data_IF_682166263962
#
_entry.id   IF_682166263962
#
_cell.length_a   1.000
_cell.length_b   1.000
_cell.length_c   1.000
_cell.angle_alpha   90.00
_cell.angle_beta   90.00
_cell.angle_gamma   90.00
#
_symmetry.space_group_name_H-M   'P 1'
#
loop_
_entity.id
_entity.type
_entity.pdbx_description
1 polymer ?
#
# COMPACT_ATOMS: atom_id res chain seq x y z
N UNK A 1 -8.97 -14.27 14.06
CA UNK A 1 -9.42 -13.30 13.52
C UNK A 1 -9.48 -12.10 14.04
N UNK A 2 -9.24 -10.75 13.25
CA UNK A 2 -9.26 -9.72 14.15
C UNK A 2 -10.60 -8.89 14.60
N UNK A 3 -10.45 -8.55 16.38
CA UNK A 3 -11.98 -7.75 16.50
C UNK A 3 -12.46 -6.52 15.98
N UNK A 4 -13.24 -6.22 16.38
CA UNK A 4 -13.94 -4.90 16.48
C UNK A 4 -13.01 -4.27 17.41
N UNK A 5 -12.82 -4.24 18.54
CA UNK A 5 -11.78 -3.33 18.98
C UNK A 5 -10.44 -3.11 18.36
N UNK A 6 -9.67 -3.91 17.90
CA UNK A 6 -8.62 -4.89 16.86
C UNK A 6 -8.64 -3.78 16.15
N UNK A 7 -10.19 -3.83 15.41
CA UNK A 7 -10.08 -2.99 13.51
C UNK A 7 -10.01 -1.24 14.11
N UNK A 8 -11.01 -1.24 15.50
CA UNK A 8 -10.49 0.65 15.88
C UNK A 8 -9.57 0.66 16.12
N UNK A 9 -8.63 -0.30 16.63
CA UNK A 9 -7.02 0.20 17.22
C UNK A 9 -6.26 0.08 16.11
N UNK A 10 -6.13 -0.69 14.26
CA UNK A 10 -5.80 -0.33 13.38
C UNK A 10 -6.33 0.80 12.88
N UNK A 11 -7.84 1.67 12.77
CA UNK A 11 -7.80 2.35 11.98
C UNK A 11 -6.96 3.61 12.66
N UNK A 12 -7.08 3.88 13.82
CA UNK A 12 -6.33 5.05 14.36
C UNK A 12 -4.63 5.13 14.28
N UNK A 13 -4.24 3.33 13.80
CA UNK A 13 -3.10 3.76 14.04
C UNK A 13 -2.22 3.08 12.26
N UNK A 14 -2.92 3.48 11.82
CA UNK A 14 -2.50 2.50 10.17
C UNK A 14 -1.63 3.59 9.53
N UNK A 15 -0.76 3.46 8.73
CA UNK A 15 0.28 4.18 8.42
C UNK A 15 1.01 3.87 7.19
N UNK A 16 0.46 2.47 6.25
CA UNK A 16 1.04 1.88 5.19
C UNK A 16 0.09 0.81 5.07
N UNK A 17 0.10 0.18 3.09
CA UNK A 17 -1.09 -0.46 2.75
C UNK A 17 -1.20 -1.68 3.63
N UNK A 18 0.17 -2.43 3.57
CA UNK A 18 -0.05 -3.41 4.52
C UNK A 18 -0.83 -3.56 6.00
N UNK A 19 -1.41 -2.26 6.59
CA UNK A 19 -1.55 -2.24 7.64
C UNK A 19 -3.33 -2.23 7.62
N UNK A 20 -3.97 -2.18 5.85
CA UNK A 20 -5.25 -1.96 5.96
C UNK A 20 -5.78 -3.61 5.55
N UNK A 21 -6.83 -3.88 6.41
CA UNK A 21 -6.92 -5.79 6.50
C UNK A 21 -8.07 -5.72 5.15
N UNK A 22 -8.67 -4.77 4.78
CA UNK A 22 -9.43 -5.07 3.33
C UNK A 22 -8.82 -5.25 2.54
N UNK A 23 -7.61 -4.88 2.45
CA UNK A 23 -6.85 -4.73 1.30
C UNK A 23 -5.82 -5.69 1.06
N UNK A 24 -5.08 -6.01 1.76
CA UNK A 24 -4.78 -7.75 2.18
C UNK A 24 -5.19 -8.95 1.91
N UNK A 25 -6.30 -8.66 2.82
CA UNK A 25 -6.86 -9.88 2.71
C UNK A 25 -7.82 -9.87 1.50
N UNK A 26 -8.24 -9.02 0.78
CA UNK A 26 -9.13 -9.04 -0.39
C UNK A 26 -7.55 -9.57 -1.82
N UNK A 27 -6.96 -9.15 -1.56
CA UNK A 27 -5.74 -9.81 -2.88
C UNK A 27 -5.31 -11.12 -2.25
N UNK A 28 -4.80 -10.95 -0.90
CA UNK A 28 -4.34 -12.62 -0.59
C UNK A 28 -4.89 -13.41 -0.32
N UNK A 29 -6.55 -13.56 -0.02
CA UNK A 29 -7.37 -14.24 0.45
C UNK A 29 -7.11 -15.22 2.02
N UNK A 30 -6.10 -14.12 2.66
CA UNK A 30 -5.75 -14.76 3.95
C UNK A 30 -6.23 -14.09 4.81
N UNK A 31 -6.64 -14.67 6.27
CA UNK A 31 -7.50 -14.21 7.65
C UNK A 31 -6.21 -13.36 8.16
N UNK A 32 -6.63 -12.03 8.77
CA UNK A 32 -6.17 -11.00 9.09
C UNK A 32 -6.10 -11.85 11.29
N UNK A 33 -5.01 -11.32 11.39
CA UNK A 33 -4.78 -11.65 12.78
C UNK A 33 -3.49 -9.90 13.59
N UNK A 34 -4.03 -9.92 14.85
CA UNK A 34 -2.86 -9.12 15.39
C UNK A 34 -2.41 -9.67 16.44
N UNK A 35 -0.90 -9.98 16.14
CA UNK A 35 -0.10 -10.04 17.45
C UNK A 35 0.61 -9.29 18.15
N UNK A 36 0.30 -8.87 18.89
CA UNK A 36 0.95 -7.40 19.75
C UNK A 36 0.53 -5.95 19.10
N UNK A 37 1.55 -5.62 18.18
CA UNK A 37 1.73 -4.47 17.31
C UNK A 37 1.38 -4.17 16.03
N UNK A 38 1.49 -6.22 15.48
CA UNK A 38 2.27 -6.30 14.03
C UNK A 38 1.02 -7.21 13.66
N UNK A 39 0.62 -6.57 12.85
CA UNK A 39 -0.54 -7.64 11.57
C UNK A 39 0.01 -9.13 10.95
N UNK A 40 -0.50 -9.89 11.07
CA UNK A 40 -0.11 -11.07 10.21
C UNK A 40 -1.77 -11.64 9.73
N UNK A 41 -1.35 -12.15 8.11
CA UNK A 41 -2.43 -12.81 7.54
C UNK A 41 -1.75 -14.28 7.13
N UNK A 42 -2.56 -15.37 7.75
CA UNK A 42 -2.64 -16.65 7.36
C UNK A 42 -3.57 -16.94 6.22
N UNK A 43 -2.87 -17.99 5.52
CA UNK A 43 -3.80 -19.24 4.76
C UNK A 43 -3.48 -20.53 4.39
N UNK A 44 -3.48 -21.22 5.04
CA UNK A 44 -2.96 -22.85 5.34
C UNK A 44 -1.48 -22.63 5.03
N UNK A 45 -0.79 -22.82 4.23
CA UNK A 45 0.79 -23.00 4.25
C UNK A 45 1.47 -21.64 4.25
N UNK A 46 0.61 -20.59 4.19
CA UNK A 46 1.56 -18.83 3.62
C UNK A 46 0.95 -18.61 4.82
N UNK A 47 1.66 -17.56 5.02
CA UNK A 47 2.05 -15.81 5.90
C UNK A 47 2.34 -15.20 5.66
N UNK A 48 1.45 -14.22 5.57
CA UNK A 48 2.68 -12.60 5.27
C UNK A 48 2.57 -12.24 6.77
N UNK A 49 3.73 -11.11 7.02
CA UNK A 49 3.86 -10.61 8.56
C UNK A 49 4.34 -9.18 8.20
N UNK A 50 3.70 -8.39 8.97
CA UNK A 50 3.61 -6.69 8.91
C UNK A 50 4.48 -6.51 10.15
N UNK A 51 5.79 -6.25 9.33
CA UNK A 51 6.72 -5.90 10.82
C UNK A 51 7.06 -4.31 11.08
N UNK A 52 5.80 -3.90 10.60
CA UNK A 52 5.68 -2.12 11.07
C UNK A 52 4.86 -2.53 12.55
N UNK A 53 5.12 -1.78 13.18
CA UNK A 53 4.27 -1.64 14.95
C UNK A 53 3.17 -0.76 14.26
N UNK A 54 2.31 -0.77 14.60
CA UNK A 54 1.14 0.44 14.70
C UNK A 54 1.43 1.83 15.54
N UNK A 55 1.44 1.86 16.60
CA UNK A 55 1.58 2.65 17.81
C UNK A 55 2.97 2.67 18.20
N UNK A 56 3.62 1.70 18.32
CA UNK A 56 4.90 1.77 18.79
C UNK A 56 6.46 1.98 18.08
N UNK A 57 7.58 2.54 18.88
CA UNK A 57 8.37 2.54 17.95
C UNK A 57 9.25 1.31 17.08
N UNK A 58 9.63 0.83 15.93
CA UNK A 58 10.36 -0.28 15.71
C UNK A 58 11.33 -0.64 16.59
N UNK A 59 10.84 -2.48 16.88
CA UNK A 59 11.75 -3.05 18.03
C UNK A 59 12.28 -4.63 17.63
N UNK A 60 13.64 -4.60 16.62
CA UNK A 60 13.61 -6.14 15.89
C UNK A 60 13.55 -7.28 16.99
N UNK A 61 13.46 -7.08 18.08
CA UNK A 61 13.10 -8.10 19.58
C UNK A 61 11.96 -8.83 19.29
N UNK A 62 11.29 -7.86 19.53
CA UNK A 62 9.65 -7.38 19.52
C UNK A 62 9.04 -8.24 18.56
N UNK A 63 9.16 -7.66 17.49
CA UNK A 63 9.05 -7.97 15.95
C UNK A 63 9.16 -9.28 15.33
N UNK A 64 10.39 -10.41 16.25
CA UNK A 64 11.07 -11.61 15.86
C UNK A 64 10.25 -12.07 16.90
N UNK A 65 9.89 -11.41 18.43
CA UNK A 65 8.57 -12.42 18.97
C UNK A 65 7.08 -12.90 18.40
N UNK A 66 6.76 -11.45 17.97
CA UNK A 66 5.59 -11.87 17.45
C UNK A 66 5.60 -12.82 16.40
N UNK A 67 6.77 -12.47 15.50
CA UNK A 67 7.18 -13.56 14.59
C UNK A 67 7.19 -14.94 14.59
N UNK A 68 7.61 -15.38 15.75
CA UNK A 68 7.86 -16.68 16.61
C UNK A 68 6.80 -17.34 16.56
N UNK A 69 6.32 -16.41 17.37
CA UNK A 69 4.63 -16.79 18.64
C UNK A 69 3.18 -17.14 16.87
N UNK A 70 3.36 -16.15 15.52
CA UNK A 70 2.41 -16.50 14.36
C UNK A 70 3.52 -17.74 14.06
N UNK A 71 4.38 -17.81 13.70
CA UNK A 71 4.97 -18.70 13.21
C UNK A 71 4.64 -19.98 13.39
N UNK A 72 4.54 -20.20 15.20
CA UNK A 72 4.52 -21.40 15.79
C UNK A 72 2.72 -21.40 15.80
N UNK A 73 1.89 -20.51 15.99
CA UNK A 73 0.70 -20.77 15.50
C UNK A 73 0.02 -21.38 14.71
N UNK A 74 0.26 -21.53 13.11
CA UNK A 74 -0.27 -21.35 12.31
C UNK A 74 0.99 -22.43 11.13
N UNK A 75 2.10 -22.47 12.07
CA UNK A 75 2.90 -23.65 10.72
C UNK A 75 3.15 -23.18 9.26
N UNK A 76 3.68 -22.24 9.18
CA UNK A 76 3.25 -21.70 7.22
C UNK A 76 4.54 -22.55 6.88
N UNK A 77 4.72 -22.84 6.02
CA UNK A 77 5.57 -23.72 5.07
C UNK A 77 6.28 -22.24 3.97
N UNK A 78 5.91 -21.21 4.03
CA UNK A 78 6.49 -19.94 3.64
C UNK A 78 5.94 -18.43 4.15
N UNK A 79 6.29 -17.93 4.31
CA UNK A 79 6.72 -16.49 5.06
C UNK A 79 6.88 -15.57 4.28
N UNK A 80 5.94 -14.26 3.87
CA UNK A 80 6.22 -13.35 3.22
C UNK A 80 6.28 -11.94 4.32
N UNK A 81 7.48 -11.42 4.37
CA UNK A 81 7.86 -10.54 6.00
C UNK A 81 8.24 -8.70 4.99
N UNK A 82 7.48 -8.17 5.53
CA UNK A 82 7.83 -6.52 5.12
C UNK A 82 8.20 -6.07 6.53
N UNK A 83 9.56 -5.24 6.25
CA UNK A 83 9.75 -4.90 7.69
C UNK A 83 10.92 -3.67 7.37
N UNK A 84 10.80 -2.76 8.38
CA UNK A 84 11.53 -1.11 8.20
C UNK A 84 13.28 -1.96 8.03
N UNK A 85 14.06 -3.18 8.47
CA UNK A 85 14.93 -3.62 8.39
C UNK A 85 15.26 -4.39 8.39
N UNK A 86 16.33 -5.27 7.60
CA UNK A 86 16.67 -6.20 7.37
C UNK A 86 17.33 -7.20 8.76
N UNK A 87 15.84 -8.12 8.86
CA UNK A 87 15.70 -9.10 10.26
C UNK A 87 17.45 -9.65 10.06
N UNK A 88 18.04 -9.48 11.11
CA UNK A 88 19.54 -10.03 11.06
C UNK A 88 19.54 -11.57 11.53
N UNK A 89 18.32 -12.18 11.83
CA UNK A 89 18.22 -13.79 12.17
C UNK A 89 17.85 -14.34 10.66
N UNK A 90 17.59 -13.40 9.63
CA UNK A 90 17.46 -14.12 8.21
C UNK A 90 18.48 -14.04 7.43
N UNK A 91 18.91 -15.51 7.68
CA UNK A 91 19.96 -15.50 6.83
C UNK A 91 20.13 -16.52 5.63
N UNK A 92 19.02 -16.72 5.11
CA UNK A 92 18.81 -17.97 3.89
C UNK A 92 18.01 -16.72 3.09
N UNK A 93 18.12 -16.75 1.87
CA UNK A 93 17.87 -15.72 0.66
C UNK A 93 16.99 -16.78 -0.34
N UNK A 94 15.50 -16.40 -0.24
CA UNK A 94 14.76 -16.56 -1.89
C UNK A 94 14.51 -15.63 -2.57
N UNK A 95 13.90 -14.62 -1.93
CA UNK A 95 13.23 -13.35 -3.01
C UNK A 95 13.52 -12.05 -1.62
N UNK A 96 14.37 -11.09 -2.09
CA UNK A 96 14.42 -9.88 -1.08
C UNK A 96 14.58 -8.58 -2.40
N UNK A 97 13.25 -7.65 -1.84
CA UNK A 97 13.63 -6.13 -2.48
C UNK A 97 13.67 -5.44 -1.30
N UNK A 98 13.86 -3.98 -1.93
CA UNK A 98 14.21 -2.58 -1.03
C UNK A 98 13.89 -1.60 -1.70
N UNK A 99 13.34 -0.41 -0.47
CA UNK A 99 12.63 0.52 -1.39
C UNK A 99 12.46 1.46 0.22
N UNK A 100 11.98 2.47 -0.39
CA UNK A 100 11.55 3.46 0.46
C UNK A 100 9.55 4.00 0.34
N UNK A 101 8.62 3.87 1.24
CA UNK A 101 7.34 4.49 1.75
C UNK A 101 7.93 6.04 1.48
N UNK A 102 7.53 6.92 0.35
CA UNK A 102 7.15 8.39 0.51
C UNK A 102 6.04 8.71 1.51
N UNK A 103 6.17 9.80 1.89
CA UNK A 103 4.81 10.54 2.91
C UNK A 103 4.87 11.86 2.18
N UNK A 104 3.79 12.65 2.21
CA UNK A 104 3.15 13.78 2.01
C UNK A 104 2.55 14.47 3.31
N UNK A 105 3.45 15.66 3.66
CA UNK A 105 2.87 16.34 5.36
C UNK A 105 1.72 17.30 4.54
N UNK A 106 0.49 17.03 5.01
CA UNK A 106 -0.51 18.48 4.52
C UNK A 106 -0.10 20.01 5.26
N UNK A 107 0.37 20.09 6.43
CA UNK A 107 0.99 21.02 7.27
C UNK A 107 1.67 21.69 6.64
N UNK A 108 2.91 21.35 6.18
CA UNK A 108 4.15 21.70 5.47
C UNK A 108 3.76 22.00 3.50
N UNK A 109 2.65 21.43 3.15
CA UNK A 109 2.51 21.58 1.58
C UNK A 109 2.62 22.52 0.50
N UNK A 110 3.47 23.11 0.15
CA UNK A 110 3.68 24.05 -1.05
C UNK A 110 3.32 23.71 -2.40
N UNK A 111 2.48 24.31 -3.03
CA UNK A 111 2.17 23.77 -4.24
C UNK A 111 3.22 24.86 -4.99
N UNK A 112 4.27 24.45 -5.75
CA UNK A 112 4.88 24.98 -6.92
C UNK A 112 3.86 25.71 -7.67
N UNK A 113 4.31 26.87 -8.63
CA UNK A 113 3.82 27.68 -9.61
C UNK A 113 3.63 26.60 -11.29
N UNK A 114 4.84 26.23 -11.20
CA UNK A 114 4.77 25.28 -12.17
C UNK A 114 3.69 23.94 -12.44
N UNK A 115 3.80 23.40 -11.15
CA UNK A 115 2.86 22.33 -10.52
C UNK A 115 1.35 22.82 -10.75
N UNK A 116 0.92 24.27 -10.29
CA UNK A 116 -0.41 25.22 -10.46
C UNK A 116 -0.79 25.33 -11.86
N UNK A 117 0.54 25.66 -12.22
CA UNK A 117 0.07 25.60 -14.13
C UNK A 117 -0.48 24.18 -15.02
N UNK A 118 0.01 23.15 -14.27
CA UNK A 118 -0.13 22.29 -14.90
C UNK A 118 -1.41 21.46 -14.49
N UNK A 119 -1.96 22.29 -13.22
CA UNK A 119 -3.19 21.66 -12.36
C UNK A 119 -4.10 22.51 -13.46
N UNK A 120 -4.12 23.20 -13.69
CA UNK A 120 -5.00 24.22 -14.17
C UNK A 120 -4.87 23.90 -15.99
N UNK A 121 -4.10 23.85 -16.65
CA UNK A 121 -3.85 23.29 -17.70
C UNK A 121 -5.42 21.78 -17.81
N UNK A 122 -4.22 20.86 -17.22
CA UNK A 122 -5.25 19.53 -17.02
C UNK A 122 -6.81 19.43 -16.82
N UNK A 123 -7.02 20.96 -15.72
CA UNK A 123 -8.50 21.06 -15.62
C UNK A 123 -9.30 21.51 -16.56
N UNK A 124 -8.50 22.03 -17.45
CA UNK A 124 -9.38 22.73 -18.42
C UNK A 124 -9.69 21.37 -19.60
N UNK A 125 -9.16 20.72 -19.60
CA UNK A 125 -9.70 19.24 -20.51
C UNK A 125 -9.65 17.84 -19.44
N UNK A 126 -9.86 18.28 -18.25
CA UNK A 126 -10.55 16.76 -17.43
C UNK A 126 -11.34 17.50 -16.40
N UNK A 127 -12.45 16.69 -15.87
CA UNK A 127 -13.19 16.78 -14.72
C UNK A 127 -12.93 15.61 -13.86
N UNK A 128 -12.47 15.68 -12.81
CA UNK A 128 -12.38 14.56 -11.78
C UNK A 128 -13.76 14.05 -11.27
N UNK A 129 -14.07 13.24 -10.66
CA UNK A 129 -14.86 12.93 -10.23
C UNK A 129 -14.54 11.40 -9.11
N UNK A 130 -14.72 11.62 -7.85
CA UNK A 130 -15.01 10.52 -6.62
C UNK A 130 -15.65 9.50 -6.75
N UNK A 131 -15.69 8.30 -6.86
CA UNK A 131 -16.68 7.24 -7.50
C UNK A 131 -16.43 5.60 -6.56
N UNK A 132 -17.31 5.10 -6.13
CA UNK A 132 -17.39 3.66 -5.91
C UNK A 132 -17.26 2.76 -6.77
N UNK A 133 -17.85 3.56 -7.96
CA UNK A 133 -18.01 2.75 -9.28
C UNK A 133 -16.64 1.75 -9.96
N UNK A 134 -16.23 0.63 -9.79
CA UNK A 134 -15.17 -0.05 -10.83
C UNK A 134 -15.75 -0.85 -11.75
N UNK A 135 -15.93 -0.10 -13.31
CA UNK A 135 -16.38 -0.71 -13.87
C UNK A 135 -15.65 -1.50 -15.00
N UNK A 136 -15.73 -2.12 -16.22
CA UNK A 136 -15.28 -2.14 -17.25
C UNK A 136 -14.22 -1.53 -17.68
N UNK A 137 -14.07 -0.33 -17.55
CA UNK A 137 -13.20 0.18 -18.58
C UNK A 137 -11.90 0.94 -17.60
N UNK A 138 -11.83 0.61 -16.37
CA UNK A 138 -11.17 0.82 -15.31
C UNK A 138 -10.02 -0.50 -15.70
N UNK A 139 -10.86 -1.74 -15.58
CA UNK A 139 -10.15 -2.87 -15.93
C UNK A 139 -9.49 -3.04 -17.33
N UNK A 140 -10.20 -2.37 -18.51
CA UNK A 140 -9.31 -2.20 -19.71
C UNK A 140 -7.87 -1.60 -19.57
N UNK A 141 -8.19 -0.14 -18.71
CA UNK A 141 -6.70 0.63 -18.53
C UNK A 141 -5.49 -0.24 -17.36
N UNK A 142 -5.89 -1.06 -16.72
CA UNK A 142 -5.48 -2.00 -16.04
C UNK A 142 -4.57 -3.05 -16.94
N UNK A 143 -5.22 -3.79 -17.79
CA UNK A 143 -4.95 -4.61 -18.44
C UNK A 143 -3.94 -4.01 -19.58
N UNK A 144 -4.24 -3.02 -20.13
CA UNK A 144 -3.57 -2.06 -21.23
C UNK A 144 -1.89 -2.09 -20.72
N UNK A 145 -1.81 -1.56 -18.79
CA UNK A 145 -1.18 -1.45 -17.98
C UNK A 145 0.26 -2.31 -18.27
N UNK A 146 -0.61 -3.51 -17.55
CA UNK A 146 -0.45 -4.92 -17.43
C UNK A 146 0.77 -5.47 -18.72
N UNK A 147 -0.19 -5.46 -20.27
CA UNK A 147 0.76 -5.27 -21.03
C UNK A 147 1.80 -5.03 -21.43
N UNK A 148 1.85 -3.51 -21.50
CA UNK A 148 2.76 -2.49 -21.77
C UNK A 148 4.05 -2.34 -20.94
N UNK A 149 3.56 -2.53 -19.34
CA UNK A 149 4.75 -2.76 -18.70
C UNK A 149 5.15 -4.69 -18.24
N UNK A 150 6.62 -4.02 -17.88
CA UNK A 150 7.13 -5.37 -17.02
C UNK A 150 6.90 -5.22 -15.52
N UNK A 151 5.94 -6.03 -15.04
CA UNK A 151 5.70 -6.06 -13.88
C UNK A 151 6.13 -7.37 -13.38
N UNK A 152 6.58 -7.69 -11.98
CA UNK A 152 7.03 -8.79 -11.11
C UNK A 152 5.69 -9.70 -11.38
N UNK A 153 5.32 -10.65 -10.69
CA UNK A 153 4.36 -11.69 -11.02
C UNK A 153 3.60 -10.93 -9.35
N UNK A 154 4.14 -10.83 -8.62
CA UNK A 154 3.48 -10.33 -7.31
C UNK A 154 2.82 -9.02 -7.79
N UNK A 155 3.17 -8.06 -8.24
CA UNK A 155 2.88 -7.02 -8.65
C UNK A 155 1.65 -7.19 -9.59
N UNK A 156 1.44 -8.17 -10.69
CA UNK A 156 0.77 -8.47 -11.51
C UNK A 156 -0.69 -8.76 -10.66
N UNK A 157 0.08 -9.91 -9.91
CA UNK A 157 -1.31 -10.30 -9.21
C UNK A 157 -2.39 -9.36 -7.74
N UNK A 158 -1.76 -8.75 -7.94
CA UNK A 158 -2.28 -7.41 -6.91
C UNK A 158 -2.66 -6.94 -8.24
N UNK A 159 -2.39 -6.21 -9.33
CA UNK A 159 -3.24 -5.43 -9.90
C UNK A 159 -4.59 -6.43 -10.70
N UNK A 160 -4.65 -7.51 -10.58
CA UNK A 160 -5.49 -8.10 -11.21
C UNK A 160 -6.75 -8.57 -10.26
N UNK A 161 -6.38 -8.21 -9.15
CA UNK A 161 -7.18 -7.70 -7.53
C UNK A 161 -7.47 -6.58 -7.18
N UNK A 162 -7.68 -5.95 -8.29
CA UNK A 162 -7.65 -4.06 -7.42
C UNK A 162 -9.30 -3.86 -7.35
N UNK A 163 -10.14 -5.24 -8.35
CA UNK A 163 -12.06 -4.93 -8.43
C UNK A 163 -11.88 -5.41 -7.02
N UNK A 164 -11.47 -6.93 -7.03
CA UNK A 164 -11.88 -7.53 -5.68
C UNK A 164 -11.87 -6.72 -4.40
N UNK A 165 -10.59 -6.26 -4.38
CA UNK A 165 -10.67 -5.43 -2.92
C UNK A 165 -11.34 -4.07 -3.02
N UNK A 166 -11.55 -2.78 -4.06
CA UNK A 166 -12.87 -2.49 -4.20
C UNK A 166 -14.11 -2.67 -4.14
N UNK A 167 -14.36 -3.92 -4.20
CA UNK A 167 -15.80 -4.55 -4.22
C UNK A 167 -16.17 -4.75 -2.41
N UNK A 168 -14.90 -5.11 -1.66
CA UNK A 168 -14.59 -5.96 -0.20
C UNK A 168 -15.05 -4.47 0.50
N UNK A 169 -14.35 -3.25 0.14
CA UNK A 169 -13.78 -2.21 1.17
C UNK A 169 -14.89 -1.04 1.11
N UNK A 170 -15.44 -0.65 2.42
CA UNK A 170 -16.27 0.02 2.65
C UNK A 170 -15.38 1.70 2.60
N UNK A 171 -14.05 1.90 2.55
CA UNK A 171 -13.30 2.61 2.53
C UNK A 171 -12.20 3.22 1.38
N UNK A 172 -12.15 2.20 0.48
CA UNK A 172 -11.51 2.52 -0.68
C UNK A 172 -12.24 3.02 -1.61
N UNK A 173 -11.77 4.30 -2.78
CA UNK A 173 -12.38 4.93 -3.56
C UNK A 173 -11.53 5.14 -4.51
N UNK A 174 -12.37 4.92 -5.83
CA UNK A 174 -11.68 5.49 -7.14
C UNK A 174 -12.08 7.18 -7.70
N UNK A 175 -10.61 7.68 -8.03
CA UNK A 175 -10.82 8.84 -8.66
C UNK A 175 -10.41 8.94 -9.95
N UNK A 176 -11.97 9.27 -10.78
CA UNK A 176 -11.53 9.33 -12.10
C UNK A 176 -11.23 10.70 -13.01
N UNK A 177 -10.38 10.64 -13.60
CA UNK A 177 -10.11 11.70 -14.77
C UNK A 177 -10.72 11.47 -15.95
N UNK A 178 -11.92 12.44 -16.39
CA UNK A 178 -12.83 12.09 -17.34
C UNK A 178 -12.02 12.92 -18.42
N UNK A 179 -12.31 13.35 -19.71
CA UNK A 179 -11.99 14.18 -20.74
C UNK A 179 -13.19 14.44 -20.77
N UNK A 180 -13.78 15.54 -21.96
CA UNK A 180 -14.86 16.42 -22.45
C UNK A 180 -15.77 15.07 -22.79
N UNK A 181 -15.58 14.35 -23.57
CA UNK A 181 -16.34 13.09 -23.84
C UNK A 181 -17.16 12.45 -23.04
N UNK A 182 -16.70 12.48 -22.08
CA UNK A 182 -16.94 11.60 -20.56
C UNK A 182 -16.04 10.55 -20.59
N UNK A 183 -15.00 10.05 -21.18
CA UNK A 183 -14.21 9.18 -21.32
C UNK A 183 -13.07 9.04 -19.97
N UNK A 184 -13.10 7.60 -20.14
CA UNK A 184 -12.07 7.57 -18.55
C UNK A 184 -10.58 8.23 -19.31
N UNK A 185 -9.46 8.40 -18.49
CA UNK A 185 -8.40 9.17 -18.94
C UNK A 185 -7.59 8.81 -18.39
N UNK A 186 -7.75 8.86 -16.75
CA UNK A 186 -6.92 8.22 -15.87
C UNK A 186 -7.98 7.75 -14.38
N UNK A 187 -7.18 6.94 -13.72
CA UNK A 187 -7.93 7.04 -12.28
C UNK A 187 -6.66 6.61 -11.29
N UNK A 188 -7.32 6.78 -9.79
CA UNK A 188 -6.72 6.90 -9.02
C UNK A 188 -7.52 5.80 -7.62
N UNK A 189 -7.19 5.08 -7.14
CA UNK A 189 -7.05 4.22 -5.58
C UNK A 189 -6.53 4.85 -4.54
N UNK A 190 -7.42 5.04 -3.66
CA UNK A 190 -6.81 5.56 -2.92
C UNK A 190 -7.99 4.95 -1.07
N UNK A 191 -7.25 4.50 -0.07
CA UNK A 191 -7.70 4.34 1.06
C UNK A 191 -7.96 5.19 2.08
N UNK A 192 -9.05 5.34 2.60
CA UNK A 192 -9.45 6.56 3.26
C UNK A 192 -9.70 6.26 4.49
N UNK A 193 -9.55 4.89 4.96
CA UNK A 193 -9.88 4.57 6.27
C UNK A 193 -8.76 4.64 7.60
N UNK A 194 -7.92 4.96 7.53
CA UNK A 194 -6.84 5.65 8.64
C UNK A 194 -6.95 6.86 9.26
N UNK A 195 -6.84 7.24 10.26
CA UNK A 195 -7.37 8.26 11.26
C UNK A 195 -6.48 9.35 10.62
N UNK A 196 -5.35 9.23 10.40
CA UNK A 196 -4.43 10.61 9.66
C UNK A 196 -3.93 10.42 9.09
N UNK A 197 -4.09 9.80 8.47
CA UNK A 197 -3.40 8.94 6.62
C UNK A 197 -4.69 8.77 6.21
N UNK A 198 -4.26 9.25 4.36
CA UNK A 198 -4.92 8.47 3.27
C UNK A 198 -3.46 7.79 2.95
N UNK A 199 -4.10 6.91 2.27
CA UNK A 199 -3.34 5.92 1.71
C UNK A 199 -3.67 5.82 -0.16
N UNK A 200 -2.23 6.56 -0.90
CA UNK A 200 -2.56 6.63 -2.43
C UNK A 200 -1.86 5.33 -2.87
N UNK A 201 -2.94 4.15 -3.53
CA UNK A 201 -2.92 3.15 -3.43
C UNK A 201 -2.10 2.27 -5.25
N UNK A 202 -2.87 3.06 -6.05
CA UNK A 202 -3.15 2.63 -7.81
C UNK A 202 -3.17 3.84 -8.41
N UNK A 203 -2.22 4.11 -9.69
CA UNK A 203 -2.65 4.65 -10.25
C UNK A 203 -2.40 4.08 -11.93
N UNK A 204 -3.60 4.74 -12.81
CA UNK A 204 -3.34 3.95 -14.03
C UNK A 204 -3.56 4.77 -14.87
N UNK A 205 -3.16 5.27 -16.30
CA UNK A 205 -3.31 6.11 -17.22
C UNK A 205 -3.92 5.44 -18.61
N UNK A 206 -4.09 5.81 -19.66
CA UNK A 206 -4.97 5.79 -20.73
C UNK A 206 -3.31 6.03 -21.35
N UNK A 207 -3.16 5.40 -22.03
CA UNK A 207 -2.26 5.94 -23.34
C UNK A 207 -2.46 6.57 -24.66
N UNK A 208 -3.69 6.60 -25.04
CA UNK A 208 -4.44 6.25 -25.98
C UNK A 208 -4.97 7.76 -26.34
N UNK A 209 -5.50 7.96 -24.63
CA UNK A 209 -5.95 9.32 -24.51
C UNK A 209 -5.61 10.27 -23.23
N UNK A 210 -4.16 10.00 -23.61
CA UNK A 210 -3.36 10.73 -22.46
C UNK A 210 -3.16 11.95 -22.23
N UNK A 211 -3.33 12.66 -21.43
CA UNK A 211 -3.46 14.05 -20.98
C UNK A 211 -2.06 14.57 -19.73
N UNK A 212 -1.47 15.16 -20.39
CA UNK A 212 -0.73 15.75 -19.49
C UNK A 212 -0.91 16.30 -18.22
N UNK A 213 -0.82 15.86 -16.90
CA UNK A 213 -1.28 15.98 -15.45
C UNK A 213 -2.48 15.34 -15.17
N UNK A 214 -2.96 14.79 -15.79
CA UNK A 214 -3.97 13.67 -15.64
C UNK A 214 -3.65 12.86 -14.11
N UNK A 215 -2.41 12.35 -13.80
CA UNK A 215 -2.17 11.89 -12.05
C UNK A 215 -2.61 12.95 -11.15
N UNK A 216 -1.30 14.10 -11.75
CA UNK A 216 -1.11 15.21 -10.94
C UNK A 216 -2.62 16.05 -10.32
N UNK A 217 -3.41 15.80 -11.26
CA UNK A 217 -5.14 16.93 -11.71
C UNK A 217 -5.79 15.47 -10.19
N UNK A 218 -5.77 14.41 -10.02
CA UNK A 218 -6.14 13.15 -9.58
C UNK A 218 -5.51 13.34 -8.03
N UNK A 219 -4.49 12.96 -8.14
CA UNK A 219 -3.16 13.30 -6.80
C UNK A 219 -3.69 14.93 -6.03
N UNK A 220 -4.73 16.22 -6.73
CA UNK A 220 -4.62 17.34 -6.33
C UNK A 220 -6.29 16.86 -5.58
N UNK A 221 -6.87 15.97 -6.01
CA UNK A 221 -8.04 15.89 -5.58
C UNK A 221 -8.16 15.20 -4.78
N UNK A 222 -7.17 14.16 -4.40
CA UNK A 222 -7.15 13.11 -3.10
C UNK A 222 -6.62 14.15 -2.03
N UNK A 223 -5.79 15.11 -1.97
CA UNK A 223 -5.24 16.13 -1.40
C UNK A 223 -6.24 16.61 -0.68
N UNK A 224 -6.89 17.27 -1.50
CA UNK A 224 -8.36 18.10 -0.75
C UNK A 224 -9.30 17.63 -0.01
N UNK A 225 -9.35 16.27 -0.50
CA UNK A 225 -9.98 15.00 0.72
C UNK A 225 -9.35 15.02 1.38
N UNK A 226 -8.12 15.13 1.25
CA UNK A 226 -7.46 14.84 2.87
C UNK A 226 -7.41 15.59 3.40
N UNK A 227 -7.03 17.00 3.43
CA UNK A 227 -7.66 18.31 4.20
C UNK A 227 -8.63 18.41 4.63
N UNK A 228 -9.81 18.49 3.84
CA UNK A 228 -11.34 18.26 4.04
C UNK A 228 -11.64 17.14 5.29
N UNK A 229 -11.07 15.78 5.41
CA UNK A 229 -11.15 15.42 6.54
C UNK A 229 -10.15 15.14 7.77
N UNK A 230 -9.45 16.41 7.63
CA UNK A 230 -8.56 16.69 8.32
C UNK A 230 -7.10 15.46 8.95
N UNK A 231 -7.11 14.76 7.58
CA UNK A 231 -5.96 14.26 7.57
C UNK A 231 -4.61 14.72 7.96
N UNK A 232 -3.29 14.35 8.88
CA UNK A 232 -2.34 14.61 9.09
C UNK A 232 -1.24 14.67 7.61
N UNK A 233 -1.52 13.13 6.65
CA UNK A 233 -0.56 13.00 5.87
C UNK A 233 -1.06 12.42 4.67
N UNK A 234 -0.06 12.08 3.36
CA UNK A 234 -0.65 11.25 2.53
C UNK A 234 0.47 9.88 2.23
N UNK A 235 0.54 9.02 2.57
CA UNK A 235 1.16 7.34 2.34
C UNK A 235 1.21 8.22 0.71
N UNK A 236 2.09 7.66 0.41
CA UNK A 236 2.41 8.00 -1.28
C UNK A 236 2.68 6.77 -2.09
N UNK A 237 3.12 5.67 -0.89
CA UNK A 237 3.25 4.49 -1.55
C UNK A 237 5.19 4.25 -1.70
N UNK A 238 5.34 3.02 -2.46
CA UNK A 238 6.58 2.88 -2.82
C UNK A 238 7.49 3.58 -3.64
N UNK A 239 9.11 3.93 -3.93
CA UNK A 239 9.31 4.88 -4.66
C UNK A 239 9.33 3.70 -6.57
N UNK A 240 9.35 2.64 -6.29
CA UNK A 240 9.31 1.78 -7.19
C UNK A 240 9.86 1.89 -8.55
N UNK A 241 10.39 3.27 -9.01
CA UNK A 241 11.60 3.40 -9.88
C UNK A 241 11.71 4.97 -9.95
N UNK A 242 12.47 5.69 -10.87
CA UNK A 242 13.12 7.15 -10.63
C UNK A 242 11.59 8.14 -11.09
N UNK A 243 10.56 7.73 -11.90
CA UNK A 243 9.55 8.38 -12.79
C UNK A 243 8.91 8.25 -11.60
N UNK A 244 8.51 7.30 -11.28
CA UNK A 244 7.36 7.47 -9.63
C UNK A 244 8.25 8.23 -8.37
N UNK A 245 9.31 8.26 -8.04
CA UNK A 245 10.04 8.46 -7.04
C UNK A 245 9.92 10.10 -7.46
N UNK A 246 9.89 10.71 -8.62
CA UNK A 246 10.30 12.13 -9.04
C UNK A 246 8.78 12.53 -9.12
N UNK A 247 7.55 12.21 -9.43
CA UNK A 247 6.38 12.20 -9.32
C UNK A 247 6.21 12.58 -8.04
N UNK A 248 6.11 11.96 -6.91
CA UNK A 248 6.33 12.08 -5.38
C UNK A 248 6.81 13.16 -4.88
N UNK A 249 8.36 13.61 -5.43
CA UNK A 249 9.00 14.41 -4.81
C UNK A 249 8.79 16.14 -5.57
N UNK A 250 8.05 15.95 -6.62
CA UNK A 250 7.26 17.14 -7.12
C UNK A 250 6.18 17.84 -6.26
N UNK A 251 5.95 17.03 -5.26
CA UNK A 251 4.41 17.26 -4.68
C UNK A 251 4.85 17.68 -2.76
N UNK A 252 6.18 17.36 -2.98
CA UNK A 252 6.80 17.82 -1.99
C UNK A 252 6.79 16.68 -1.12
N UNK A 253 6.39 15.29 -1.53
CA UNK A 253 6.65 13.64 -0.86
C UNK A 253 8.19 13.79 -0.91
N UNK A 254 8.24 13.38 0.46
CA UNK A 254 9.86 12.51 0.79
C UNK A 254 10.12 11.05 1.59
N UNK A 255 10.99 10.67 1.24
CA UNK A 255 11.01 9.15 2.09
C UNK A 255 11.12 9.38 3.13
N UNK A 256 10.12 8.45 4.30
CA UNK A 256 9.93 8.37 5.52
C UNK A 256 10.47 7.02 6.38
N UNK A 257 9.90 6.34 5.65
CA UNK A 257 9.75 4.85 6.17
C UNK A 257 10.50 3.76 5.08
N UNK A 258 11.77 2.93 5.98
CA UNK A 258 12.42 1.83 4.50
C UNK A 258 11.61 1.01 4.54
N UNK A 259 11.53 0.23 3.30
CA UNK A 259 10.71 -0.91 2.82
C UNK A 259 11.49 -1.69 2.19
N UNK A 260 11.50 -3.06 2.72
CA UNK A 260 12.15 -3.96 3.03
C UNK A 260 11.01 -5.60 3.10
N UNK A 261 11.36 -6.34 1.80
CA UNK A 261 10.67 -7.28 1.63
C UNK A 261 11.47 -8.91 1.74
N UNK A 262 10.82 -9.68 2.23
CA UNK A 262 10.99 -11.16 1.91
C UNK A 262 10.55 -12.34 2.14
N UNK A 263 10.84 -13.49 0.78
CA UNK A 263 10.11 -14.58 0.94
C UNK A 263 11.04 -15.37 1.27
N UNK A 264 10.37 -16.25 2.51
CA UNK A 264 11.63 -17.38 2.56
C UNK A 264 10.49 -18.48 3.72
N UNK A 265 11.25 -19.94 3.67
CA UNK A 265 10.77 -20.66 4.54
C UNK A 265 11.41 -21.15 5.38
N UNK A 266 10.35 -20.99 6.98
CA UNK A 266 11.13 -21.21 8.20
C UNK A 266 11.46 -22.70 8.12
N UNK A 267 12.82 -22.21 9.13
CA UNK A 267 13.51 -23.64 9.05
C UNK A 267 12.35 -24.55 10.51
N UNK A 268 12.47 -25.61 9.97
CA UNK A 268 11.72 -26.99 11.27
C UNK A 268 12.55 -26.56 12.62
N UNK A 269 13.53 -26.09 12.93
CA UNK A 269 14.82 -26.82 13.41
C UNK A 269 15.23 -25.50 14.43
N UNK A 270 14.70 -23.80 13.97
CA UNK A 270 14.67 -23.06 14.78
C UNK A 270 13.90 -23.27 16.07
N UNK A 271 12.82 -24.03 16.24
CA UNK A 271 11.90 -24.18 17.93
C UNK A 271 12.99 -25.36 18.71
N UNK A 272 14.20 -25.86 17.96
CA UNK A 272 15.22 -26.91 18.74
C UNK A 272 16.66 -26.12 19.21
N UNK A 273 16.61 -25.14 18.88
CA UNK A 273 17.67 -24.24 19.31
C UNK A 273 17.10 -23.25 20.44
N UNK A 274 16.23 -23.00 20.68
CA UNK A 274 15.49 -22.43 21.61
C UNK A 274 15.37 -22.86 23.00
N UNK A 275 15.12 -23.88 22.86
CA UNK A 275 15.31 -25.61 23.57
C UNK A 275 17.15 -25.36 24.40
N UNK A 276 17.61 -26.09 23.42
CA UNK A 276 19.05 -25.93 24.05
C UNK A 276 19.55 -24.75 24.22
N UNK A 277 19.59 -23.36 24.38
CA UNK A 277 19.34 -22.45 25.02
C UNK A 277 19.16 -22.10 26.45
N UNK A 278 18.23 -23.07 26.23
CA UNK A 278 17.57 -22.62 27.91
C UNK A 278 17.76 -24.03 29.00
N UNK A 279 18.97 -24.45 28.80
CA UNK A 279 19.62 -25.73 29.29
C UNK A 279 20.83 -25.48 29.33
#
# INVERSE_FOLDING_TARGET
MITADQLAYIEEHAYIPEHITHYVTAVSKAEPFLFGEFLAYAKKDYLIFVGYPLRETFEEKRMKKALDEVTKRFKPGEIALTAPIIPSFLRERVQRSSDYYYRLNLSALSVSQKLRNMLSRAGRELSVKKSRDFAKEHQKLIEAFLKTHPVDEATRFIFERIGDYLSSSTTAWVFEARNRKGELVAFDVAELWPRDYILYMFNFNSRDRFVPGASDLLLSEIIRHAQGEHKKYINLGLGINSGVAFFKRKWGGAPFLPYNFWLYKPSRDEALETFLQKL
#
